data_IF_945934232547
#
_entry.id   IF_945934232547
#
_cell.length_a   1.000
_cell.length_b   1.000
_cell.length_c   1.000
_cell.angle_alpha   90.00
_cell.angle_beta   90.00
_cell.angle_gamma   90.00
#
_symmetry.space_group_name_H-M   'P 1'
#
loop_
_entity.id
_entity.type
_entity.pdbx_description
1 polymer ?
#
# COMPACT_ATOMS: atom_id res chain seq x y z
N UNK A 1 -25.03 7.80 14.90
CA UNK A 1 -24.52 7.14 13.71
C UNK A 1 -23.55 6.18 14.19
N UNK A 2 -24.28 5.11 13.92
CA UNK A 2 -22.88 3.72 14.33
C UNK A 2 -21.85 3.58 13.89
N UNK A 3 -20.99 4.32 14.71
CA UNK A 3 -19.73 3.18 14.10
C UNK A 3 -19.52 1.56 14.13
N UNK A 4 -19.68 1.05 12.81
CA UNK A 4 -19.65 -0.20 12.58
C UNK A 4 -18.41 -0.81 12.86
N UNK A 5 -17.95 -1.11 13.97
CA UNK A 5 -16.78 -1.92 14.16
C UNK A 5 -16.22 -2.73 13.21
N UNK A 6 -15.37 -2.32 12.35
CA UNK A 6 -15.24 -2.98 10.90
C UNK A 6 -14.22 -4.44 11.77
N UNK A 7 -15.26 -5.66 12.04
CA UNK A 7 -13.94 -6.94 12.38
C UNK A 7 -13.81 -7.30 11.35
N UNK A 8 -12.10 -6.42 11.49
CA UNK A 8 -11.25 -6.99 10.46
C UNK A 8 -10.75 -8.64 10.67
N UNK A 9 -10.45 -8.98 12.12
CA UNK A 9 -10.60 -10.64 12.48
C UNK A 9 -11.79 -11.52 11.73
N UNK A 10 -12.70 -11.43 11.44
CA UNK A 10 -13.72 -12.59 11.03
C UNK A 10 -13.58 -12.72 9.39
N UNK A 11 -13.28 -11.38 8.99
CA UNK A 11 -13.51 -11.58 7.37
C UNK A 11 -11.55 -12.27 6.94
N UNK A 12 -10.71 -11.26 7.74
CA UNK A 12 -8.85 -12.51 7.22
C UNK A 12 -9.48 -14.01 7.36
N UNK A 13 -9.85 -14.08 8.92
CA UNK A 13 -10.13 -15.99 9.46
C UNK A 13 -10.72 -16.59 8.07
N UNK A 14 -11.82 -15.96 7.50
CA UNK A 14 -12.88 -16.29 6.66
C UNK A 14 -11.94 -16.74 5.08
N UNK A 15 -11.08 -15.70 4.69
CA UNK A 15 -10.05 -15.42 3.41
C UNK A 15 -9.10 -16.96 3.83
N UNK A 16 -8.82 -16.83 5.12
CA UNK A 16 -7.86 -18.30 5.10
C UNK A 16 -8.54 -19.86 5.05
N UNK A 17 -9.63 -19.56 5.86
CA UNK A 17 -10.59 -21.12 5.92
C UNK A 17 -11.10 -21.32 4.39
N UNK A 18 -11.42 -20.10 3.72
CA UNK A 18 -11.91 -21.14 2.08
C UNK A 18 -11.01 -20.82 1.20
N UNK A 19 -9.64 -19.75 1.33
CA UNK A 19 -8.13 -20.49 0.82
C UNK A 19 -8.37 -22.22 1.21
N UNK A 20 -7.89 -22.46 2.16
CA UNK A 20 -7.54 -23.83 2.43
C UNK A 20 -7.98 -24.91 2.36
N UNK A 21 -10.02 -24.48 1.95
CA UNK A 21 -10.70 -25.34 1.65
C UNK A 21 -10.55 -25.46 -0.20
N UNK A 22 -10.57 -24.20 -0.58
CA UNK A 22 -10.33 -24.58 -2.43
C UNK A 22 -8.88 -25.18 -2.77
N UNK A 23 -7.65 -24.70 -1.70
CA UNK A 23 -6.91 -25.58 -1.95
C UNK A 23 -6.87 -27.28 -1.87
N UNK A 24 -7.57 -27.75 -0.60
CA UNK A 24 -7.81 -29.29 -0.34
C UNK A 24 -8.61 -29.96 -1.73
N UNK A 25 -9.30 -29.37 -2.47
CA UNK A 25 -10.00 -29.40 -4.20
C UNK A 25 -8.98 -29.55 -4.68
N UNK A 26 -7.76 -28.91 -4.67
CA UNK A 26 -6.98 -29.22 -5.46
C UNK A 26 -7.58 -27.82 -6.72
N UNK A 27 -8.53 -26.73 -6.02
CA UNK A 27 -8.24 -25.58 -6.70
C UNK A 27 -7.32 -24.45 -6.29
N UNK A 28 -7.44 -23.26 -7.15
CA UNK A 28 -6.26 -22.17 -6.92
C UNK A 28 -6.89 -21.45 -6.02
N UNK A 29 -6.16 -20.33 -5.52
CA UNK A 29 -6.68 -19.49 -5.14
C UNK A 29 -5.40 -18.29 -5.37
N UNK A 30 -5.55 -16.90 -5.82
CA UNK A 30 -4.43 -15.83 -6.03
C UNK A 30 -5.33 -15.07 -5.03
N UNK A 31 -4.09 -14.33 -4.18
CA UNK A 31 -3.62 -13.23 -3.86
C UNK A 31 -2.83 -11.92 -3.90
N UNK A 32 -3.41 -10.83 -4.26
CA UNK A 32 -2.99 -9.46 -4.97
C UNK A 32 -2.79 -8.49 -4.04
N UNK A 33 -1.57 -8.23 -3.60
CA UNK A 33 -1.29 -7.10 -2.48
C UNK A 33 -0.59 -6.16 -3.14
N UNK A 34 -1.56 -4.69 -3.33
CA UNK A 34 -0.77 -3.47 -3.27
C UNK A 34 0.59 -3.48 -2.02
N UNK A 35 1.37 -2.28 -2.25
CA UNK A 35 2.55 -1.97 -0.96
C UNK A 35 2.22 -1.01 -0.14
N UNK A 36 2.13 0.58 -0.75
CA UNK A 36 2.10 1.67 -0.42
C UNK A 36 1.09 1.91 0.46
N UNK A 37 0.94 1.73 1.76
CA UNK A 37 -0.08 2.28 2.22
C UNK A 37 -1.16 0.93 2.70
N UNK A 38 -0.76 -0.26 1.86
CA UNK A 38 -1.34 -1.74 2.05
C UNK A 38 -0.72 -2.53 3.05
N UNK A 39 0.63 -2.74 2.44
CA UNK A 39 1.65 -4.00 3.46
C UNK A 39 1.91 -2.71 4.39
N UNK A 40 2.63 -1.93 3.40
CA UNK A 40 3.52 -0.67 4.28
C UNK A 40 2.49 0.41 5.01
N UNK A 41 3.27 0.75 6.47
CA UNK A 41 3.11 1.94 6.85
C UNK A 41 4.36 2.87 6.08
N UNK A 42 4.06 4.01 5.32
CA UNK A 42 4.79 5.02 4.37
C UNK A 42 5.34 6.23 5.30
N UNK A 43 4.24 6.27 7.00
CA UNK A 43 4.07 7.83 7.38
C UNK A 43 5.96 7.17 7.58
N UNK A 44 6.68 6.33 8.52
CA UNK A 44 7.87 6.05 8.79
C UNK A 44 8.94 6.39 7.56
N UNK A 45 8.70 6.35 6.50
CA UNK A 45 9.63 6.98 5.65
C UNK A 45 9.39 8.61 5.16
N UNK A 46 7.99 8.85 5.34
CA UNK A 46 7.90 9.97 5.25
C UNK A 46 8.44 11.03 6.42
N UNK A 47 8.42 10.41 7.59
CA UNK A 47 8.94 10.84 9.06
C UNK A 47 10.82 11.11 9.18
N UNK A 48 11.10 10.16 8.37
CA UNK A 48 12.76 9.95 7.98
C UNK A 48 13.19 10.93 7.37
N UNK A 49 12.35 11.28 6.38
CA UNK A 49 12.95 12.39 5.40
C UNK A 49 12.38 13.48 5.84
N UNK A 50 10.91 13.87 6.38
CA UNK A 50 11.24 15.56 7.29
C UNK A 50 12.40 15.88 8.28
N UNK A 51 12.95 14.77 9.07
CA UNK A 51 13.58 15.18 10.20
C UNK A 51 14.85 15.33 9.22
N UNK A 52 15.11 14.61 8.51
CA UNK A 52 16.85 14.97 7.50
C UNK A 52 16.44 16.35 6.75
N UNK A 53 15.21 16.48 6.33
CA UNK A 53 15.55 17.83 5.90
C UNK A 53 15.43 19.19 7.05
N UNK A 54 14.84 18.78 8.39
CA UNK A 54 15.15 19.62 9.30
C UNK A 54 16.35 19.85 9.99
N UNK A 55 17.18 18.80 9.98
CA UNK A 55 18.58 19.02 10.16
C UNK A 55 19.36 19.48 8.99
N UNK A 56 19.10 19.29 7.84
CA UNK A 56 19.84 20.10 6.86
C UNK A 56 19.41 21.80 6.97
N UNK A 57 18.42 21.82 7.07
CA UNK A 57 17.98 23.63 7.05
C UNK A 57 17.76 24.34 8.52
N UNK A 58 18.23 23.29 9.33
CA UNK A 58 18.32 23.74 11.37
C UNK A 58 16.99 24.65 11.74
N UNK A 59 16.13 23.62 11.19
CA UNK A 59 14.55 23.17 11.62
C UNK A 59 13.95 23.17 13.00
N UNK A 60 14.39 23.37 13.94
CA UNK A 60 14.24 22.61 14.91
C UNK A 60 12.82 22.13 15.15
N UNK A 61 11.73 23.22 14.97
CA UNK A 61 10.35 22.82 15.12
C UNK A 61 9.73 21.77 14.49
N UNK A 62 10.72 21.32 13.15
CA UNK A 62 10.51 20.32 12.32
C UNK A 62 10.76 19.16 12.84
N UNK A 63 11.63 18.92 13.66
CA UNK A 63 12.53 17.28 14.23
C UNK A 63 11.84 17.40 15.32
N UNK A 64 11.34 18.02 15.59
CA UNK A 64 10.28 17.55 16.82
C UNK A 64 8.61 17.10 15.82
N UNK A 65 8.54 17.59 14.88
CA UNK A 65 7.30 17.36 14.01
C UNK A 65 6.59 15.77 13.75
N UNK A 66 5.63 15.15 14.27
CA UNK A 66 5.21 13.57 13.74
C UNK A 66 4.47 13.55 12.32
N UNK A 67 4.96 12.79 11.97
CA UNK A 67 4.08 12.23 10.71
C UNK A 67 3.03 11.61 10.96
N UNK A 68 1.67 11.63 11.37
CA UNK A 68 0.57 10.44 11.50
C UNK A 68 0.59 9.24 10.46
N UNK A 69 0.01 7.89 10.73
CA UNK A 69 -0.71 7.25 9.64
C UNK A 69 -1.35 7.43 8.82
N UNK A 70 -2.30 8.62 9.30
CA UNK A 70 -3.52 9.36 8.40
C UNK A 70 -3.05 10.25 7.43
N UNK A 71 -1.59 10.59 7.34
CA UNK A 71 -1.32 11.69 6.59
C UNK A 71 -1.09 10.98 5.15
N UNK A 72 -1.23 12.30 3.79
CA UNK A 72 -1.08 12.05 2.93
C UNK A 72 0.00 12.74 2.67
N UNK A 73 1.20 12.18 2.30
CA UNK A 73 2.84 12.74 2.05
C UNK A 73 2.87 13.88 3.12
N UNK A 74 4.35 14.85 3.39
CA UNK A 74 4.81 15.57 4.15
C UNK A 74 3.80 16.65 4.26
N UNK A 75 3.03 17.25 3.43
CA UNK A 75 1.84 18.51 3.41
C UNK A 75 1.23 18.72 4.88
N UNK A 76 0.88 17.48 5.16
CA UNK A 76 0.04 17.45 6.54
C UNK A 76 0.58 17.37 8.03
N UNK A 77 1.48 17.12 7.95
CA UNK A 77 2.66 17.10 9.12
C UNK A 77 3.12 18.50 9.25
N UNK A 78 3.82 19.17 8.43
CA UNK A 78 3.73 20.35 8.50
C UNK A 78 2.72 21.81 8.67
N UNK A 79 2.02 21.26 7.69
CA UNK A 79 0.49 21.90 8.29
C UNK A 79 0.24 22.00 9.77
N UNK A 80 -0.02 20.97 10.72
CA UNK A 80 0.16 20.96 12.20
C UNK A 80 0.68 21.13 12.88
N UNK A 81 1.91 21.34 11.94
CA UNK A 81 3.29 21.88 13.10
C UNK A 81 2.99 23.43 13.13
N UNK A 82 1.77 24.60 12.11
CA UNK A 82 1.99 25.53 12.21
C UNK A 82 2.28 25.98 10.41
N UNK A 83 2.91 25.87 9.76
CA UNK A 83 3.91 26.25 8.07
C UNK A 83 2.41 26.65 7.73
N UNK A 84 1.97 27.89 7.05
CA UNK A 84 1.16 27.90 6.22
C UNK A 84 2.04 28.40 4.96
N UNK A 85 1.40 28.17 4.27
CA UNK A 85 1.13 28.19 2.46
C UNK A 85 1.87 29.49 1.84
N UNK A 86 1.06 30.35 2.83
CA UNK A 86 0.96 31.43 1.98
C UNK A 86 2.28 32.32 2.33
N UNK A 87 2.94 32.17 3.78
CA UNK A 87 3.92 32.56 4.42
C UNK A 87 5.25 31.88 4.38
N UNK A 88 4.81 30.63 4.28
CA UNK A 88 6.41 29.74 4.22
C UNK A 88 6.54 28.99 2.57
N UNK A 89 5.85 29.25 1.82
CA UNK A 89 6.23 29.12 0.30
C UNK A 89 7.13 27.99 -0.04
N UNK A 90 8.55 29.17 -0.26
CA UNK A 90 9.76 28.61 -0.04
C UNK A 90 10.09 27.66 0.19
N UNK A 91 10.28 27.53 1.39
CA UNK A 91 10.82 26.45 2.33
C UNK A 91 10.07 25.18 2.02
N UNK A 92 8.40 25.23 2.12
CA UNK A 92 7.71 23.96 1.73
C UNK A 92 7.85 23.50 0.08
N UNK A 93 7.99 24.29 -0.69
CA UNK A 93 8.85 24.16 -1.99
C UNK A 93 9.62 22.63 -1.63
N UNK A 94 10.95 23.51 -1.54
CA UNK A 94 12.01 22.95 -1.08
C UNK A 94 11.88 21.55 -0.64
N UNK A 95 10.96 21.78 0.95
CA UNK A 95 10.69 20.65 1.30
C UNK A 95 10.01 19.28 0.43
N UNK A 96 9.11 19.64 -0.10
CA UNK A 96 8.40 18.96 -1.20
C UNK A 96 9.12 18.56 -1.99
N UNK A 97 10.01 19.12 -2.58
CA UNK A 97 11.48 18.61 -3.56
C UNK A 97 12.01 17.98 -3.08
N UNK A 98 12.66 18.19 -1.83
CA UNK A 98 13.50 16.99 -1.06
C UNK A 98 12.36 15.25 -0.43
N UNK A 99 11.82 15.86 -0.24
CA UNK A 99 11.01 14.10 0.02
C UNK A 99 10.34 13.91 -1.06
N UNK A 100 9.90 14.49 -2.16
CA UNK A 100 9.65 13.71 -3.64
C UNK A 100 11.08 12.64 -4.07
N UNK A 101 12.24 13.50 -4.26
CA UNK A 101 13.30 12.78 -4.22
C UNK A 101 13.45 11.75 -3.71
N UNK A 102 13.92 11.65 -2.35
CA UNK A 102 13.75 10.53 -1.34
C UNK A 102 12.93 9.64 -1.11
N UNK A 103 11.43 10.08 -1.47
CA UNK A 103 9.86 9.44 -1.20
C UNK A 103 10.18 8.45 -2.19
N UNK A 104 10.65 8.49 -3.60
CA UNK A 104 10.69 7.86 -4.36
C UNK A 104 11.79 7.05 -4.94
N UNK A 105 12.79 6.85 -4.30
CA UNK A 105 14.15 6.10 -4.21
C UNK A 105 13.88 4.37 -3.42
N UNK A 106 14.97 3.92 -3.98
CA UNK A 106 15.39 2.71 -3.35
C UNK A 106 15.62 2.61 -1.81
N UNK A 107 16.57 3.74 -1.72
CA UNK A 107 17.35 3.95 -0.53
C UNK A 107 16.13 4.18 0.62
N UNK A 108 14.91 4.73 0.55
CA UNK A 108 14.24 5.21 1.70
C UNK A 108 13.07 4.41 1.52
N UNK A 109 12.95 3.39 1.16
CA UNK A 109 11.76 2.34 1.18
C UNK A 109 12.47 1.66 2.40
N UNK A 110 13.80 1.39 2.60
CA UNK A 110 13.81 0.66 3.97
C UNK A 110 13.46 1.12 5.60
N UNK A 111 13.23 2.44 5.50
CA UNK A 111 12.06 3.29 6.27
C UNK A 111 10.58 2.66 6.39
N UNK A 112 10.44 2.07 5.36
CA UNK A 112 8.89 1.33 5.63
C UNK A 112 8.87 0.36 6.48
N UNK A 113 7.65 0.50 6.96
CA UNK A 113 7.16 -0.71 8.05
C UNK A 113 5.77 -1.23 8.19
N UNK A 114 5.79 -2.57 7.86
CA UNK A 114 4.67 -3.27 7.81
C UNK A 114 3.31 -2.61 8.59
N UNK A 115 2.30 -3.09 7.99
CA UNK A 115 1.21 -2.78 9.04
C UNK A 115 0.91 -3.64 9.68
N UNK A 116 0.69 -3.90 11.14
CA UNK A 116 0.10 -4.79 12.34
C UNK A 116 -0.72 -6.15 11.29
N UNK A 117 0.06 -7.06 11.75
CA UNK A 117 -0.70 -8.43 11.23
C UNK A 117 -0.43 -8.73 9.91
N UNK A 118 0.46 -7.74 8.92
CA UNK A 118 0.62 -7.76 7.40
C UNK A 118 1.32 -9.12 7.09
N UNK A 119 2.68 -9.18 7.92
CA UNK A 119 3.03 -10.27 7.80
C UNK A 119 2.93 -11.82 7.92
N UNK A 120 2.52 -12.01 9.28
CA UNK A 120 1.59 -12.75 9.48
C UNK A 120 0.69 -13.70 8.64
N UNK A 121 -0.19 -12.45 7.95
CA UNK A 121 -1.54 -13.02 7.40
C UNK A 121 -1.22 -13.27 5.94
N UNK A 122 -0.18 -13.05 5.37
CA UNK A 122 0.53 -13.22 3.89
C UNK A 122 1.70 -14.90 4.06
N UNK A 123 2.13 -15.00 4.74
CA UNK A 123 2.99 -16.03 5.35
C UNK A 123 1.60 -17.37 5.77
N UNK A 124 0.32 -16.88 6.06
CA UNK A 124 -0.52 -17.81 6.45
C UNK A 124 -1.25 -18.04 5.12
N UNK A 125 -1.37 -17.09 4.57
CA UNK A 125 -2.02 -17.21 3.04
C UNK A 125 -1.23 -17.94 2.15
N UNK A 126 0.00 -18.02 2.23
CA UNK A 126 1.30 -18.80 1.47
C UNK A 126 0.98 -20.55 2.27
N UNK A 127 0.85 -20.18 3.50
CA UNK A 127 0.84 -21.61 4.12
C UNK A 127 -0.30 -22.15 4.22
N UNK A 128 -1.56 -21.52 3.49
CA UNK A 128 -3.03 -22.17 3.15
C UNK A 128 -2.76 -22.54 1.26
N UNK A 129 -1.54 -22.84 1.15
CA UNK A 129 -1.57 -22.78 -1.00
C UNK A 129 -2.17 -22.17 -1.47
N UNK A 130 -2.30 -20.26 -1.05
CA UNK A 130 -2.55 -19.03 -1.88
C UNK A 130 -1.17 -18.49 -2.80
N UNK A 131 -1.43 -19.03 -3.87
CA UNK A 131 -0.35 -18.12 -4.63
C UNK A 131 -0.27 -16.64 -4.00
N UNK A 132 0.89 -15.63 -3.91
CA UNK A 132 0.87 -14.59 -3.51
C UNK A 132 1.49 -13.85 -4.56
N UNK A 133 1.06 -12.63 -4.89
CA UNK A 133 1.60 -11.60 -5.98
C UNK A 133 1.65 -10.37 -5.40
N UNK A 134 2.81 -9.09 -5.69
CA UNK A 134 2.63 -7.72 -5.44
C UNK A 134 2.48 -7.30 -6.58
N UNK A 135 1.15 -6.15 -6.27
CA UNK A 135 1.17 -5.07 -7.98
C UNK A 135 1.41 -3.61 -7.14
N UNK A 136 1.69 -3.17 -7.55
CA UNK A 136 2.24 -1.92 -6.62
C UNK A 136 2.62 -0.77 -7.96
N UNK A 137 1.97 0.36 -7.18
CA UNK A 137 2.45 2.10 -7.85
C UNK A 137 3.93 2.49 -7.88
N UNK A 138 4.75 1.67 -7.30
CA UNK A 138 6.02 1.78 -7.61
C UNK A 138 6.75 1.63 -9.26
N UNK A 139 7.44 1.97 -9.70
CA UNK A 139 8.55 2.02 -10.77
C UNK A 139 9.68 1.32 -10.77
N UNK A 140 10.06 0.63 -11.67
CA UNK A 140 10.99 -0.14 -11.57
C UNK A 140 12.73 0.55 -11.51
N UNK A 141 12.75 1.98 -12.23
CA UNK A 141 13.67 2.74 -12.09
C UNK A 141 14.36 3.12 -11.09
N UNK A 142 13.36 3.34 -10.16
CA UNK A 142 13.94 4.40 -8.91
C UNK A 142 13.11 3.59 -7.74
N UNK A 143 12.77 2.14 -7.88
CA UNK A 143 12.23 1.62 -6.58
C UNK A 143 12.41 0.24 -6.79
N UNK A 144 12.63 -0.20 -7.96
CA UNK A 144 12.65 -1.72 -8.50
C UNK A 144 13.54 -2.52 -7.22
N UNK A 145 14.79 -2.48 -6.95
CA UNK A 145 16.05 -3.33 -6.02
C UNK A 145 15.31 -3.04 -4.73
N UNK A 146 14.61 -1.45 -3.98
CA UNK A 146 14.74 -1.34 -2.90
C UNK A 146 13.41 -1.85 -2.30
N UNK A 147 12.23 -2.56 -3.38
CA UNK A 147 10.84 -3.28 -3.20
C UNK A 147 11.27 -4.68 -2.72
N UNK A 148 12.52 -5.22 -3.31
CA UNK A 148 12.65 -6.64 -3.78
C UNK A 148 13.57 -6.67 -2.67
N UNK A 149 14.50 -5.36 -1.78
CA UNK A 149 15.10 -5.95 -0.19
C UNK A 149 14.35 -5.57 0.45
N UNK A 150 13.05 -4.81 0.38
CA UNK A 150 12.17 -4.51 1.96
C UNK A 150 11.25 -5.54 1.95
N UNK A 151 11.16 -6.54 1.17
CA UNK A 151 9.93 -7.28 1.00
C UNK A 151 10.73 -8.69 1.32
N UNK A 152 11.92 -8.85 1.44
CA UNK A 152 12.97 -10.15 1.95
C UNK A 152 13.31 -9.52 3.23
N UNK A 153 13.83 -8.43 3.45
CA UNK A 153 14.02 -7.86 4.68
C UNK A 153 12.77 -8.09 5.74
N UNK A 154 11.52 -7.80 5.60
CA UNK A 154 10.41 -8.38 6.53
C UNK A 154 9.93 -9.76 6.42
N UNK A 155 10.32 -10.66 5.29
CA UNK A 155 10.12 -12.10 5.29
C UNK A 155 8.90 -12.09 4.82
N UNK A 156 8.79 -11.61 3.71
CA UNK A 156 7.59 -11.39 2.59
C UNK A 156 7.89 -12.54 1.78
N UNK A 157 6.94 -13.59 1.39
CA UNK A 157 7.83 -14.54 0.22
C UNK A 157 8.02 -13.87 -1.08
N UNK A 158 8.65 -13.50 -1.81
CA UNK A 158 9.04 -12.80 -2.75
C UNK A 158 9.69 -13.58 -3.87
N UNK A 159 10.09 -13.24 -4.79
CA UNK A 159 10.04 -13.84 -6.36
C UNK A 159 10.50 -13.17 -7.49
N UNK A 160 10.84 -12.97 -8.34
CA UNK A 160 10.91 -12.09 -9.38
C UNK A 160 9.54 -12.12 -10.33
N UNK A 161 9.13 -13.26 -10.24
CA UNK A 161 7.69 -13.55 -11.20
C UNK A 161 6.33 -12.88 -10.28
N UNK A 162 6.84 -12.82 -8.83
CA UNK A 162 5.70 -12.37 -8.10
C UNK A 162 5.32 -11.08 -7.74
N UNK A 163 6.49 -10.05 -8.44
CA UNK A 163 6.46 -8.38 -7.74
C UNK A 163 6.11 -7.46 -9.21
N UNK A 164 5.28 -6.71 -9.23
CA UNK A 164 4.87 -6.34 -10.84
C UNK A 164 4.68 -4.69 -10.17
N UNK A 165 5.70 -4.15 -10.71
CA UNK A 165 6.32 -2.85 -10.52
C UNK A 165 5.68 -1.68 -12.27
N UNK A 166 5.63 -0.76 -12.02
CA UNK A 166 5.26 0.06 -13.43
C UNK A 166 6.56 0.32 -13.61
N UNK A 167 6.91 0.12 -15.29
CA UNK A 167 7.63 -0.06 -16.23
C UNK A 167 8.45 1.41 -16.04
N UNK A 168 7.39 2.18 -15.86
CA UNK A 168 8.28 4.08 -15.66
C UNK A 168 6.95 4.55 -14.96
N UNK A 169 7.71 5.68 -14.22
CA UNK A 169 7.19 6.93 -13.36
C UNK A 169 5.84 7.91 -14.16
N UNK A 170 5.57 7.80 -15.37
CA UNK A 170 4.38 8.25 -15.79
C UNK A 170 3.36 7.64 -15.98
N UNK A 171 3.60 6.60 -16.28
CA UNK A 171 2.41 5.25 -16.37
C UNK A 171 1.00 5.52 -15.15
N UNK A 172 0.01 6.11 -15.21
CA UNK A 172 -1.42 5.87 -14.21
C UNK A 172 -0.97 4.60 -13.34
N UNK A 173 -1.63 4.78 -12.29
CA UNK A 173 -1.31 3.40 -11.39
C UNK A 173 -2.61 2.80 -11.40
N UNK A 174 -4.17 3.38 -11.59
CA UNK A 174 -5.09 2.77 -11.47
C UNK A 174 -5.21 1.99 -12.90
N UNK A 175 -4.39 2.74 -14.07
CA UNK A 175 -4.72 2.36 -15.38
C UNK A 175 -3.73 0.97 -15.77
N UNK A 176 -2.75 0.91 -15.18
CA UNK A 176 -1.41 -0.10 -14.88
C UNK A 176 -2.21 -1.55 -14.11
N UNK A 177 -3.29 -0.94 -13.23
CA UNK A 177 -3.56 -1.91 -12.55
C UNK A 177 -4.70 -2.75 -12.77
N UNK A 178 -5.64 -1.93 -13.57
CA UNK A 178 -6.33 -2.51 -13.89
C UNK A 178 -6.22 -3.30 -15.62
N UNK A 179 -5.02 -2.63 -16.34
CA UNK A 179 -4.70 -3.53 -17.60
C UNK A 179 -3.70 -4.75 -16.84
N UNK A 180 -2.81 -4.61 -16.09
CA UNK A 180 -2.38 -6.26 -15.35
C UNK A 180 -3.62 -7.20 -15.05
N UNK A 181 -4.56 -6.93 -14.15
CA UNK A 181 -5.76 -7.97 -14.24
C UNK A 181 -6.93 -8.55 -15.28
N UNK A 182 -7.02 -7.10 -16.42
CA UNK A 182 -7.01 -7.86 -17.41
C UNK A 182 -6.60 -8.80 -18.44
N UNK A 183 -5.45 -8.75 -18.23
CA UNK A 183 -4.22 -9.43 -18.97
C UNK A 183 -3.83 -11.10 -17.83
N UNK A 184 -4.38 -11.16 -16.80
CA UNK A 184 -4.66 -12.10 -16.14
C UNK A 184 -5.17 -13.17 -16.61
N UNK A 185 -4.93 -14.58 -16.25
CA UNK A 185 -6.26 -15.68 -16.88
C UNK A 185 -6.62 -16.00 -15.51
N UNK A 186 -7.60 -15.33 -15.09
CA UNK A 186 -8.34 -15.11 -13.86
C UNK A 186 -8.93 -16.76 -13.63
N UNK A 187 -9.42 -16.64 -15.19
CA UNK A 187 -10.04 -18.42 -15.29
C UNK A 187 -9.78 -19.84 -14.65
N UNK A 188 -7.79 -19.46 -14.51
CA UNK A 188 -6.94 -20.54 -13.44
C UNK A 188 -7.39 -20.33 -12.01
N UNK A 189 -7.97 -19.54 -11.39
CA UNK A 189 -8.35 -19.35 -9.98
C UNK A 189 -9.80 -19.72 -10.06
N UNK A 190 -9.98 -20.25 -8.51
CA UNK A 190 -11.21 -20.38 -8.03
C UNK A 190 -12.04 -19.21 -7.06
N UNK A 191 -10.58 -18.49 -7.11
CA UNK A 191 -10.95 -16.61 -6.13
C UNK A 191 -9.21 -16.34 -6.31
N UNK A 192 -9.82 -14.66 -6.92
CA UNK A 192 -8.82 -13.65 -6.72
C UNK A 192 -9.26 -12.82 -6.08
N UNK A 193 -8.39 -12.36 -4.80
CA UNK A 193 -8.11 -11.91 -3.91
C UNK A 193 -7.20 -10.50 -4.22
N UNK A 194 -7.87 -9.03 -3.81
CA UNK A 194 -6.83 -7.51 -3.97
C UNK A 194 -6.96 -6.88 -2.96
N UNK A 195 -5.80 -6.69 -2.19
CA UNK A 195 -6.08 -6.13 -1.04
C UNK A 195 -5.12 -4.56 -2.20
N UNK A 196 -5.99 -2.92 -1.34
CA UNK A 196 -5.72 -2.14 -2.25
C UNK A 196 -6.01 -1.23 -1.41
N UNK A 197 -5.04 0.09 -1.19
CA UNK A 197 -6.03 1.46 0.09
C UNK A 197 -6.28 2.51 -1.27
N UNK A 198 -6.05 2.52 -2.80
CA UNK A 198 -6.45 3.44 -3.30
C UNK A 198 -7.45 3.56 -3.77
N UNK A 199 -8.49 4.53 -3.34
CA UNK A 199 -9.87 4.37 -3.71
C UNK A 199 -10.09 4.18 -5.47
N UNK A 200 -8.93 5.45 -6.03
CA UNK A 200 -9.23 4.94 -7.94
C UNK A 200 -8.83 3.64 -8.41
N UNK A 201 -7.93 2.97 -7.70
CA UNK A 201 -7.53 1.82 -7.95
C UNK A 201 -8.70 0.50 -7.53
N UNK A 202 -9.32 0.99 -6.41
CA UNK A 202 -10.44 -0.21 -6.22
C UNK A 202 -11.20 0.23 -7.13
N UNK A 203 -11.85 1.33 -7.48
CA UNK A 203 -12.85 1.44 -8.13
C UNK A 203 -13.03 1.04 -9.85
N UNK A 204 -11.81 1.46 -10.02
CA UNK A 204 -11.12 0.62 -11.22
C UNK A 204 -11.37 -0.67 -11.67
N UNK A 205 -10.92 -1.71 -10.89
CA UNK A 205 -11.09 -3.15 -10.72
C UNK A 205 -12.56 -3.69 -9.77
N UNK A 206 -13.14 -2.91 -9.77
CA UNK A 206 -14.40 -3.27 -9.48
C UNK A 206 -15.31 -3.46 -10.60
N UNK A 207 -15.19 -2.48 -11.06
CA UNK A 207 -15.97 -1.77 -12.14
C UNK A 207 -15.38 -2.77 -13.59
N UNK A 208 -13.51 -3.19 -13.73
CA UNK A 208 -13.54 -3.43 -14.93
C UNK A 208 -13.31 -5.09 -14.91
N UNK A 209 -13.21 -5.68 -13.49
CA UNK A 209 -12.67 -6.81 -13.27
C UNK A 209 -13.84 -7.35 -11.86
N UNK A 210 -15.11 -7.51 -12.36
CA UNK A 210 -15.72 -7.88 -10.92
C UNK A 210 -15.84 -8.82 -10.56
N UNK A 211 -15.00 -9.79 -11.19
CA UNK A 211 -14.80 -11.59 -10.56
C UNK A 211 -13.56 -11.45 -9.39
N UNK A 212 -12.70 -10.11 -9.36
CA UNK A 212 -11.84 -10.13 -8.58
C UNK A 212 -12.34 -9.59 -6.84
N UNK A 213 -12.11 -10.10 -6.45
CA UNK A 213 -12.91 -9.89 -4.85
C UNK A 213 -11.70 -9.09 -4.24
N UNK A 214 -11.97 -7.37 -4.16
CA UNK A 214 -11.12 -6.50 -3.83
C UNK A 214 -11.43 -6.32 -2.03
N UNK A 215 -10.26 -6.04 -1.03
CA UNK A 215 -10.20 -6.13 0.31
C UNK A 215 -10.44 -4.62 0.26
N UNK A 216 -10.86 -3.97 0.68
CA UNK A 216 -10.24 -2.24 0.82
C UNK A 216 -9.68 -2.17 1.67
N UNK A 217 -8.13 -1.75 2.17
CA UNK A 217 -7.44 -0.85 3.16
C UNK A 217 -7.87 0.28 3.58
N UNK A 218 -8.71 0.79 4.80
CA UNK A 218 -8.93 1.97 5.16
C UNK A 218 -8.19 2.37 6.17
N UNK A 219 -6.58 2.91 5.29
CA UNK A 219 -4.96 3.58 5.58
C UNK A 219 -5.47 4.94 4.69
N UNK A 220 -4.17 5.46 4.79
CA UNK A 220 -4.11 6.72 3.97
C UNK A 220 -3.89 6.78 2.75
N UNK A 221 -4.49 7.68 1.75
CA UNK A 221 -5.00 7.59 0.38
C UNK A 221 -4.66 8.57 -0.34
N UNK A 222 -4.79 8.69 -1.65
CA UNK A 222 -5.06 9.96 -1.92
C UNK A 222 -5.88 11.14 -1.53
N UNK A 223 -7.05 9.75 -1.63
CA UNK A 223 -8.36 11.13 -1.71
C UNK A 223 -8.97 11.77 -3.01
N UNK A 224 -8.66 10.98 -4.13
CA UNK A 224 -8.77 11.67 -5.49
C UNK A 224 -10.53 10.82 -5.53
N UNK A 225 -11.00 9.67 -5.09
CA UNK A 225 -11.76 9.81 -5.09
C UNK A 225 -12.49 8.68 -3.25
N UNK A 226 -13.87 8.32 -3.65
CA UNK A 226 -14.41 7.38 -2.28
C UNK A 226 -14.82 6.04 -2.96
N UNK A 227 -14.58 5.10 -2.36
CA UNK A 227 -14.89 3.89 -2.38
C UNK A 227 -16.65 3.95 -2.33
N UNK A 228 -17.37 4.02 -2.74
CA UNK A 228 -18.88 3.44 -2.55
C UNK A 228 -19.43 2.16 -2.60
N UNK A 229 -18.96 1.59 -3.52
CA UNK A 229 -19.57 0.26 -3.30
C UNK A 229 -19.34 -0.67 -1.93
N UNK A 230 -20.45 -1.36 -1.28
CA UNK A 230 -20.04 -2.05 -0.06
C UNK A 230 -19.41 -3.29 -0.24
N UNK A 231 -17.72 -3.16 -0.18
CA UNK A 231 -17.02 -3.96 0.11
C UNK A 231 -16.30 -4.35 1.44
N UNK A 232 -15.58 -5.14 1.48
CA UNK A 232 -15.25 -5.49 3.12
C UNK A 232 -13.57 -4.49 2.83
N UNK A 233 -14.32 -3.81 4.04
CA UNK A 233 -12.84 -2.84 4.37
C UNK A 233 -12.18 -3.23 5.60
N UNK A 234 -11.26 -3.06 6.07
CA UNK A 234 -10.33 -3.52 7.15
C UNK A 234 -9.34 -2.51 7.51
N UNK A 235 -8.91 -1.90 8.30
CA UNK A 235 -7.75 -1.27 9.05
C UNK A 235 -6.42 -1.06 9.35
N UNK A 236 -6.52 -2.72 9.12
CA UNK A 236 -5.25 -3.68 9.18
C UNK A 236 -5.09 -4.97 8.84
N UNK A 237 -4.08 -5.72 9.32
CA UNK A 237 -4.13 -7.47 9.10
C UNK A 237 -4.56 -8.35 10.66
N UNK A 238 -4.58 -7.32 11.41
CA UNK A 238 -4.89 -7.62 13.01
C UNK A 238 -6.13 -8.61 13.07
N UNK A 239 -5.80 -9.93 13.35
CA UNK A 239 -6.93 -10.73 13.74
C UNK A 239 -7.51 -11.29 15.07
#
# INVERSE_FOLDING_TARGET
MTIHVVDNSSKLNEIIKNATQTTKQNLRTLAVFDLDSTLFNVSTRTQKILHEFADLHNLEDLKNTEVLLTDWGVREAVIRQGYKIETHSEILEKLRDFWFERFFSNEYLHYDVPYIGAIEFVLEMEAAGVEIMYLTGRDQARMGIGTKQVLQKWGFPVEDHKLFLKPNRTMDDELYKKEWFERLDRSAYNQVYFFENEPVNVNAILQHCPDVEVIFLDTTHARKQTVTADIHRIKNFRR
#
